data_IF_291844344568
#
_entry.id   IF_291844344568
#
_cell.length_a   1.000
_cell.length_b   1.000
_cell.length_c   1.000
_cell.angle_alpha   90.00
_cell.angle_beta   90.00
_cell.angle_gamma   90.00
#
_symmetry.space_group_name_H-M   'P 1'
#
loop_
_entity.id
_entity.type
_entity.pdbx_description
1 polymer ?
#
# COMPACT_ATOMS: atom_id res chain seq x y z
N UNK A 1 -8.12 -17.60 21.92
CA UNK A 1 -7.75 -16.64 20.62
C UNK A 1 -8.77 -15.57 19.89
N UNK A 2 -9.92 -14.95 19.86
CA UNK A 2 -10.57 -14.97 18.90
C UNK A 2 -9.75 -13.09 18.32
N UNK A 3 -9.74 -12.49 20.17
CA UNK A 3 -9.67 -10.69 20.32
C UNK A 3 -8.82 -10.58 19.02
N UNK A 4 -7.71 -11.48 18.66
CA UNK A 4 -6.29 -10.76 17.80
C UNK A 4 -6.94 -10.37 16.56
N UNK A 5 -7.33 -11.64 16.05
CA UNK A 5 -8.32 -11.69 14.60
C UNK A 5 -8.94 -10.13 14.51
N UNK A 6 -9.78 -9.79 15.13
CA UNK A 6 -10.67 -8.72 15.83
C UNK A 6 -9.76 -7.37 14.96
N UNK A 7 -8.57 -7.05 15.85
CA UNK A 7 -7.81 -6.28 15.57
C UNK A 7 -7.02 -6.05 14.37
N UNK A 8 -6.61 -6.84 13.70
CA UNK A 8 -6.18 -6.39 12.36
C UNK A 8 -7.31 -6.25 11.25
N UNK A 9 -8.23 -6.87 11.16
CA UNK A 9 -9.26 -6.41 10.54
C UNK A 9 -9.50 -5.00 10.82
N UNK A 10 -9.58 -4.67 12.00
CA UNK A 10 -10.27 -2.91 12.11
C UNK A 10 -9.27 -2.42 11.59
N UNK A 11 -7.85 -2.62 12.00
CA UNK A 11 -6.31 -1.70 11.36
C UNK A 11 -6.89 -1.80 9.65
N UNK A 12 -6.99 -2.83 9.19
CA UNK A 12 -7.42 -2.99 7.77
C UNK A 12 -8.42 -2.24 7.46
N UNK A 13 -10.26 -1.72 7.96
CA UNK A 13 -10.90 -0.93 7.54
C UNK A 13 -10.76 0.52 8.69
N UNK A 14 -9.25 0.69 8.91
CA UNK A 14 -9.31 2.08 9.71
C UNK A 14 -8.19 2.53 8.16
N UNK A 15 -7.58 1.87 7.66
CA UNK A 15 -6.53 1.92 6.92
C UNK A 15 -7.77 2.15 5.46
N UNK A 16 -8.81 1.24 5.09
CA UNK A 16 -9.42 1.48 3.93
C UNK A 16 -10.74 2.89 4.13
N UNK A 17 -10.67 3.34 5.13
CA UNK A 17 -11.88 4.53 5.63
C UNK A 17 -10.97 5.84 5.55
N UNK A 18 -9.54 5.42 5.91
CA UNK A 18 -9.38 6.90 5.94
C UNK A 18 -8.65 7.09 4.27
N UNK A 19 -8.53 5.81 3.60
CA UNK A 19 -8.07 5.89 1.79
C UNK A 19 -9.28 6.84 1.23
N UNK A 20 -10.55 6.05 1.20
CA UNK A 20 -11.77 6.42 1.20
C UNK A 20 -12.50 8.33 1.33
N UNK A 21 -11.01 8.79 2.12
CA UNK A 21 -11.78 9.68 2.76
C UNK A 21 -11.13 10.56 2.70
N UNK A 22 -9.51 10.39 1.12
CA UNK A 22 -8.73 11.76 0.93
C UNK A 22 -9.35 12.63 -0.02
N UNK A 23 -9.05 14.01 0.55
CA UNK A 23 -9.58 15.03 0.15
C UNK A 23 -8.78 15.04 -0.92
N UNK A 24 -9.27 15.47 -2.53
CA UNK A 24 -8.40 15.58 -3.90
C UNK A 24 -9.88 16.76 -4.16
N UNK A 25 -8.99 17.89 -4.51
CA UNK A 25 -9.56 18.84 -5.27
C UNK A 25 -8.80 19.50 -5.83
N UNK A 26 -8.89 20.54 -6.76
CA UNK A 26 -8.38 21.62 -7.71
C UNK A 26 -7.02 20.24 -8.70
N UNK A 27 -7.44 18.99 -9.17
CA UNK A 27 -6.58 18.48 -10.14
C UNK A 27 -6.93 18.94 -11.24
N UNK A 28 -5.74 18.88 -12.08
CA UNK A 28 -5.70 18.79 -13.90
C UNK A 28 -6.35 18.16 -14.08
N UNK A 29 -7.28 18.41 -15.21
CA UNK A 29 -7.96 17.84 -16.35
C UNK A 29 -7.04 16.70 -17.10
N UNK A 30 -8.15 15.51 -17.48
CA UNK A 30 -7.66 14.62 -17.88
C UNK A 30 -6.89 14.61 -18.91
N UNK A 31 -7.47 15.52 -19.90
CA UNK A 31 -7.19 15.70 -21.25
C UNK A 31 -5.44 16.05 -21.03
N UNK A 32 -4.80 16.28 -19.57
CA UNK A 32 -4.13 16.65 -20.03
C UNK A 32 -2.66 15.74 -19.19
N UNK A 33 -3.12 14.31 -18.70
CA UNK A 33 -2.27 13.91 -18.33
C UNK A 33 -1.12 13.71 -18.94
N UNK A 34 -1.15 13.18 -20.09
CA UNK A 34 -0.11 13.26 -21.33
C UNK A 34 0.78 14.00 -21.22
N UNK A 35 0.79 15.35 -20.46
CA UNK A 35 1.81 16.21 -20.40
C UNK A 35 2.59 16.13 -19.21
N UNK A 36 2.16 15.44 -18.08
CA UNK A 36 3.13 14.68 -17.01
C UNK A 36 3.89 14.17 -16.95
N UNK A 37 3.58 13.18 -18.13
CA UNK A 37 5.12 12.25 -18.46
C UNK A 37 6.14 13.54 -18.83
N UNK A 38 7.68 12.65 -17.90
CA UNK A 38 8.83 13.57 -18.20
C UNK A 38 8.65 14.81 -17.00
N UNK A 39 7.81 14.56 -16.21
CA UNK A 39 8.01 15.81 -15.17
C UNK A 39 8.35 15.65 -14.21
N UNK A 40 8.45 13.70 -13.55
CA UNK A 40 9.24 13.28 -12.67
C UNK A 40 9.62 11.86 -12.75
N UNK A 41 10.30 11.34 -11.97
CA UNK A 41 11.04 9.73 -12.38
C UNK A 41 9.82 9.16 -11.73
N UNK A 42 9.68 9.76 -10.12
CA UNK A 42 8.54 9.04 -9.79
C UNK A 42 7.04 9.01 -10.16
N UNK A 43 6.93 10.25 -10.37
CA UNK A 43 5.57 10.08 -10.92
C UNK A 43 5.36 9.13 -12.34
N UNK A 44 6.68 9.26 -13.46
CA UNK A 44 6.11 8.17 -14.40
C UNK A 44 6.38 6.81 -14.22
N UNK A 45 6.74 6.52 -13.16
CA UNK A 45 6.99 5.23 -12.71
C UNK A 45 5.90 4.53 -11.87
N UNK A 46 4.81 5.95 -11.67
CA UNK A 46 3.59 5.37 -10.76
C UNK A 46 2.46 5.48 -12.15
N UNK A 47 2.22 6.38 -13.39
CA UNK A 47 1.62 6.35 -14.31
C UNK A 47 2.04 5.27 -14.74
N UNK A 48 3.25 4.08 -14.94
CA UNK A 48 3.40 2.89 -15.79
C UNK A 48 3.08 2.18 -15.02
N UNK A 49 2.78 1.91 -13.59
CA UNK A 49 2.70 0.77 -13.13
C UNK A 49 0.93 0.64 -12.94
N UNK A 50 0.47 1.86 -12.87
CA UNK A 50 -0.86 1.83 -13.29
C UNK A 50 -1.99 1.60 -14.00
N UNK A 51 -1.00 2.26 -15.26
CA UNK A 51 -1.64 2.29 -17.03
C UNK A 51 -0.91 0.97 -17.67
N UNK A 52 0.17 1.01 -17.32
CA UNK A 52 0.85 -0.27 -17.99
C UNK A 52 1.74 0.72 -19.04
N UNK A 53 2.96 0.26 -19.60
CA UNK A 53 4.01 0.88 -20.54
C UNK A 53 3.31 1.37 -22.06
N UNK A 54 2.26 0.39 -22.20
CA UNK A 54 1.76 0.55 -23.69
C UNK A 54 0.61 1.61 -23.96
N UNK A 55 -0.40 1.95 -23.05
CA UNK A 55 -1.30 2.95 -22.29
C UNK A 55 -0.45 4.59 -22.22
N UNK A 56 1.08 4.32 -21.39
CA UNK A 56 1.05 5.99 -21.04
C UNK A 56 1.89 5.94 -22.40
N UNK A 57 2.07 5.57 -23.31
CA UNK A 57 3.21 5.66 -24.66
C UNK A 57 1.88 6.21 -25.43
N UNK A 58 0.13 6.13 -25.57
CA UNK A 58 -0.45 6.19 -26.51
C UNK A 58 -1.61 7.08 -25.36
N UNK A 59 -1.37 8.23 -25.20
CA UNK A 59 -1.96 8.86 -24.26
C UNK A 59 -3.47 9.68 -24.86
N UNK A 60 -3.25 9.52 -26.35
CA UNK A 60 -4.77 10.31 -26.88
C UNK A 60 -6.08 8.64 -26.83
N UNK A 61 -5.48 7.29 -26.93
CA UNK A 61 -6.23 6.26 -26.42
C UNK A 61 -6.58 6.44 -24.97
N UNK A 62 -5.87 6.89 -24.15
CA UNK A 62 -6.38 6.65 -22.21
C UNK A 62 -7.81 7.57 -22.41
N UNK A 63 -7.72 8.64 -23.41
CA UNK A 63 -9.15 9.77 -22.98
C UNK A 63 -9.94 8.59 -23.53
N UNK A 64 -9.69 8.68 -24.37
CA UNK A 64 -10.73 7.68 -25.17
C UNK A 64 -11.33 6.24 -24.74
N UNK A 65 -10.38 5.25 -23.91
CA UNK A 65 -10.44 4.69 -23.27
C UNK A 65 -11.33 4.43 -21.70
N UNK A 66 -11.07 6.03 -21.62
CA UNK A 66 -11.35 6.24 -20.49
C UNK A 66 -12.82 7.45 -20.01
N UNK A 67 -13.41 7.97 -21.15
CA UNK A 67 -13.92 9.22 -20.76
C UNK A 67 -14.66 9.87 -19.44
N UNK A 68 -14.85 8.68 -19.12
CA UNK A 68 -15.48 8.82 -17.89
C UNK A 68 -14.79 9.12 -16.50
N UNK A 69 -13.80 8.50 -16.66
CA UNK A 69 -13.14 9.11 -15.24
C UNK A 69 -12.94 10.44 -15.20
N UNK A 70 -13.00 10.73 -13.58
CA UNK A 70 -12.97 12.21 -12.75
C UNK A 70 -11.27 12.02 -12.66
N UNK A 71 -10.48 13.31 -12.87
CA UNK A 71 -9.46 13.54 -12.03
C UNK A 71 -8.87 12.60 -11.05
N UNK A 72 -9.96 13.22 -9.90
CA UNK A 72 -10.35 12.65 -8.85
C UNK A 72 -10.19 10.95 -8.51
N UNK A 73 -10.48 10.23 -9.48
CA UNK A 73 -9.92 8.62 -9.27
C UNK A 73 -8.85 8.91 -10.01
N UNK A 74 -7.90 9.63 -10.63
CA UNK A 74 -6.81 8.64 -11.07
C UNK A 74 -6.19 9.45 -10.35
N UNK A 75 -5.92 10.45 -9.88
CA UNK A 75 -4.81 10.75 -8.49
C UNK A 75 -5.48 10.02 -7.29
N UNK A 76 -6.18 9.21 -6.94
CA UNK A 76 -6.54 8.00 -5.96
C UNK A 76 -6.09 6.80 -6.55
N UNK A 77 -6.32 6.38 -7.47
CA UNK A 77 -5.27 5.08 -8.00
C UNK A 77 -4.31 5.59 -8.06
N UNK A 78 -2.83 6.68 -8.39
CA UNK A 78 -2.13 7.19 -8.10
C UNK A 78 -1.68 6.76 -6.64
N UNK A 79 -2.42 7.24 -5.62
CA UNK A 79 -1.99 7.34 -4.57
C UNK A 79 -1.95 5.94 -4.18
N UNK A 80 -3.09 5.15 -4.31
CA UNK A 80 -2.81 3.70 -4.05
C UNK A 80 -1.80 3.13 -4.72
N UNK A 81 -1.06 3.35 -5.93
CA UNK A 81 -0.57 2.60 -6.34
C UNK A 81 1.07 3.24 -6.09
N UNK A 82 1.39 4.27 -5.14
CA UNK A 82 2.34 4.85 -4.48
C UNK A 82 2.35 4.30 -3.18
N UNK A 83 1.67 4.15 -2.29
CA UNK A 83 1.32 3.14 -1.32
C UNK A 83 1.58 1.99 -1.17
N UNK A 84 1.22 1.04 -2.39
CA UNK A 84 1.18 -0.51 -3.00
C UNK A 84 2.74 -0.24 -2.98
N UNK A 85 3.55 0.34 -3.31
CA UNK A 85 5.18 0.51 -3.73
C UNK A 85 5.94 1.02 -2.72
N UNK A 86 5.83 2.00 -2.27
CA UNK A 86 6.70 2.68 -1.96
C UNK A 86 6.88 2.76 -0.45
N UNK A 87 5.24 1.62 0.06
CA UNK A 87 5.26 1.47 1.91
C UNK A 87 5.11 0.16 1.95
N UNK A 88 3.98 -0.56 0.99
CA UNK A 88 4.17 -2.34 1.32
C UNK A 88 5.01 -3.18 0.39
N UNK A 89 5.16 -2.77 -0.42
CA UNK A 89 6.30 -3.47 -1.83
C UNK A 89 7.49 -3.24 -1.50
N UNK A 90 8.15 -2.26 -0.27
CA UNK A 90 9.31 -1.30 -0.17
C UNK A 90 10.01 -2.20 1.11
N UNK A 91 11.05 -2.26 1.07
CA UNK A 91 11.60 -3.13 2.79
C UNK A 91 11.46 -2.08 3.64
N UNK A 92 11.14 -2.55 4.71
CA UNK A 92 10.49 -2.42 6.13
C UNK A 92 11.88 -1.71 6.80
N UNK A 93 12.43 -0.01 6.63
CA UNK A 93 13.47 0.46 6.88
C UNK A 93 12.64 1.16 7.77
N UNK A 94 13.05 0.75 9.04
CA UNK A 94 12.97 1.73 10.40
C UNK A 94 14.17 1.51 11.01
N UNK A 95 14.93 2.29 11.74
CA UNK A 95 16.14 2.39 12.75
C UNK A 95 15.67 1.43 14.18
N UNK A 96 14.58 1.46 14.08
CA UNK A 96 14.24 0.28 15.17
C UNK A 96 14.32 -1.04 15.39
N UNK A 97 14.20 -0.97 14.23
CA UNK A 97 14.62 -2.74 13.77
C UNK A 97 16.01 -2.75 12.95
N UNK A 98 17.10 -1.92 13.64
CA UNK A 98 18.12 -1.72 12.93
C UNK A 98 19.19 -2.82 13.63
N UNK A 99 19.03 -4.55 12.46
CA UNK A 99 20.20 -5.23 13.36
C UNK A 99 21.51 -5.00 13.35
N UNK A 100 22.26 -4.68 14.20
CA UNK A 100 23.65 -4.70 14.19
C UNK A 100 24.56 -5.95 13.60
N UNK A 101 25.61 -6.35 13.83
CA UNK A 101 26.72 -7.82 13.23
C UNK A 101 26.08 -8.54 14.73
N UNK A 102 26.55 -7.40 15.99
CA UNK A 102 26.36 -7.77 17.43
C UNK A 102 24.90 -8.98 17.59
N UNK A 103 23.88 -8.03 16.79
CA UNK A 103 22.94 -8.86 17.12
C UNK A 103 22.50 -10.06 16.52
N UNK A 104 23.23 -10.19 15.22
CA UNK A 104 22.74 -11.36 14.19
C UNK A 104 23.72 -12.57 14.69
N UNK A 105 24.78 -11.96 15.24
CA UNK A 105 26.01 -13.14 15.72
C UNK A 105 25.09 -13.93 17.11
N UNK A 106 24.50 -12.90 18.03
CA UNK A 106 23.46 -13.16 19.33
C UNK A 106 22.14 -14.00 18.79
N UNK A 107 21.58 -14.04 17.66
CA UNK A 107 20.56 -14.56 16.91
C UNK A 107 21.19 -16.02 16.29
N UNK A 108 22.00 -15.99 16.08
CA UNK A 108 22.56 -17.07 15.40
C UNK A 108 22.86 -18.16 16.65
N UNK A 109 23.21 -17.62 17.74
CA UNK A 109 23.89 -18.24 19.04
C UNK A 109 22.67 -19.13 19.56
N UNK A 110 21.57 -18.06 19.69
CA UNK A 110 20.36 -18.38 19.90
C UNK A 110 19.76 -19.31 19.51
N UNK A 111 19.65 -19.37 18.02
CA UNK A 111 19.32 -20.56 17.61
C UNK A 111 19.74 -22.16 17.57
N UNK A 112 20.75 -21.71 17.99
CA UNK A 112 21.61 -23.42 18.14
C UNK A 112 20.96 -23.40 19.31
N UNK A 113 21.21 -23.02 20.76
CA UNK A 113 20.69 -23.13 21.49
C UNK A 113 19.45 -23.79 21.68
N UNK A 114 18.50 -22.59 21.56
CA UNK A 114 17.00 -22.91 21.45
C UNK A 114 15.96 -23.32 20.50
N UNK A 115 16.80 -23.44 19.55
CA UNK A 115 16.04 -23.96 18.03
C UNK A 115 15.07 -22.97 17.54
N UNK A 116 15.16 -23.08 16.21
CA UNK A 116 14.62 -21.94 15.08
C UNK A 116 12.83 -21.16 15.63
N UNK A 117 12.28 -22.45 16.39
CA UNK A 117 10.81 -22.15 16.34
C UNK A 117 10.36 -21.26 18.02
N UNK A 118 11.38 -21.48 19.11
CA UNK A 118 11.48 -20.30 20.30
C UNK A 118 12.04 -18.89 19.40
N UNK A 119 13.27 -19.05 18.82
CA UNK A 119 13.89 -18.45 18.69
C UNK A 119 12.58 -17.02 17.67
N UNK A 120 12.08 -18.10 16.64
CA UNK A 120 10.80 -17.06 15.94
C UNK A 120 9.57 -16.49 16.77
N UNK A 121 9.24 -17.00 18.39
CA UNK A 121 8.34 -16.41 19.40
C UNK A 121 9.18 -15.87 19.94
N UNK A 122 10.47 -15.81 20.34
CA UNK A 122 11.09 -14.36 20.73
C UNK A 122 11.16 -12.97 20.29
N UNK A 123 11.47 -13.49 18.61
CA UNK A 123 12.12 -12.29 17.91
C UNK A 123 10.37 -11.48 17.48
N UNK A 124 9.27 -12.63 17.37
CA UNK A 124 8.23 -11.84 17.43
C UNK A 124 7.41 -10.74 18.39
N UNK A 125 7.97 -11.41 19.59
CA UNK A 125 7.39 -11.32 20.83
C UNK A 125 7.80 -9.81 21.22
N UNK A 126 9.72 -9.77 20.71
CA UNK A 126 10.31 -8.43 20.82
C UNK A 126 9.69 -7.54 20.19
N UNK A 127 9.40 -7.58 18.44
CA UNK A 127 8.86 -7.20 17.80
C UNK A 127 7.57 -6.34 18.40
N UNK A 128 6.84 -7.40 18.25
CA UNK A 128 5.43 -6.79 18.59
C UNK A 128 5.38 -5.66 20.20
N UNK A 129 6.26 -6.13 21.07
CA UNK A 129 6.37 -4.88 22.21
C UNK A 129 6.96 -3.78 21.81
N UNK A 130 8.25 -4.01 20.52
CA UNK A 130 8.69 -2.29 20.14
C UNK A 130 6.93 -2.27 19.58
N UNK A 131 6.08 -2.43 18.72
CA UNK A 131 5.36 -1.80 17.40
C UNK A 131 4.16 -1.79 18.69
N UNK A 132 3.91 -1.69 19.92
CA UNK A 132 2.79 -1.68 20.87
C UNK A 132 2.97 -0.44 21.55
N UNK A 133 4.69 0.01 21.80
CA UNK A 133 5.12 0.89 22.52
C UNK A 133 4.70 2.40 21.44
N UNK A 134 3.53 2.85 22.91
CA UNK A 134 3.51 4.47 21.76
C UNK A 134 4.90 5.13 21.57
N UNK A 135 5.69 5.13 21.75
CA UNK A 135 6.91 6.30 21.50
C UNK A 135 6.95 5.78 20.15
N UNK A 136 7.10 4.18 19.48
CA UNK A 136 7.29 3.65 17.86
C UNK A 136 6.16 4.00 17.41
N UNK A 137 4.99 4.95 18.14
CA UNK A 137 3.54 5.09 17.05
C UNK A 137 3.95 6.63 16.52
N UNK A 138 4.68 7.20 18.13
CA UNK A 138 4.44 8.77 17.37
C UNK A 138 5.36 9.52 17.34
N UNK A 139 6.83 8.23 17.06
CA UNK A 139 8.41 9.32 17.01
C UNK A 139 8.64 8.20 15.77
N UNK A 140 8.62 6.63 16.61
CA UNK A 140 9.46 5.65 15.56
C UNK A 140 8.86 5.59 13.82
N UNK A 141 7.41 6.35 13.74
CA UNK A 141 6.93 6.10 12.27
C UNK A 141 6.99 7.50 11.62
N UNK A 142 7.27 8.66 12.72
CA UNK A 142 7.04 10.07 12.43
C UNK A 142 7.95 10.51 10.75
N UNK A 143 9.42 9.78 11.08
CA UNK A 143 10.54 10.49 10.22
C UNK A 143 9.93 9.72 8.76
N UNK A 144 9.69 8.10 8.98
CA UNK A 144 9.59 7.48 7.36
C UNK A 144 7.82 8.14 6.85
N UNK A 145 6.92 8.49 7.77
CA UNK A 145 5.89 9.54 7.24
C UNK A 145 6.02 10.70 6.36
N UNK A 146 7.17 11.41 6.99
CA UNK A 146 7.27 13.06 6.83
C UNK A 146 8.01 12.57 5.64
N UNK A 147 9.28 12.11 4.93
CA UNK A 147 9.85 11.82 3.94
C UNK A 147 8.74 10.87 2.75
N UNK A 148 7.93 10.24 2.90
CA UNK A 148 6.70 9.44 1.71
C UNK A 148 6.04 10.61 2.14
N UNK A 149 5.43 11.51 2.84
CA UNK A 149 4.29 12.79 2.84
C UNK A 149 5.44 13.78 1.73
N UNK A 150 6.61 14.00 1.78
CA UNK A 150 7.45 15.20 1.24
C UNK A 150 7.46 14.34 -0.49
N UNK A 151 8.02 13.09 -0.25
CA UNK A 151 7.83 12.40 -1.87
C UNK A 151 6.80 12.87 -2.39
N UNK A 152 5.12 12.42 -2.45
CA UNK A 152 4.33 12.58 -2.39
C UNK A 152 3.98 14.20 -3.34
N UNK A 153 4.07 14.91 -2.41
CA UNK A 153 3.92 16.18 -1.92
C UNK A 153 4.60 16.31 -3.39
N UNK A 154 6.22 16.12 -4.10
CA UNK A 154 6.82 16.45 -4.98
C UNK A 154 6.23 15.67 -6.35
N UNK A 155 6.02 14.57 -5.97
CA UNK A 155 5.52 13.96 -7.10
C UNK A 155 4.29 14.15 -7.75
N UNK A 156 3.59 14.47 -6.92
CA UNK A 156 2.15 14.61 -7.51
C UNK A 156 1.93 16.34 -8.02
N UNK A 157 3.07 17.72 -7.20
CA UNK A 157 3.26 18.86 -7.84
C UNK A 157 2.68 19.13 -9.04
N UNK A 158 3.16 18.23 -9.95
CA UNK A 158 2.53 18.66 -11.76
C UNK A 158 1.33 18.40 -11.61
N UNK A 159 0.25 17.60 -10.63
CA UNK A 159 -0.84 17.45 -10.66
C UNK A 159 -1.89 17.87 -10.30
N UNK A 160 -1.38 19.49 -9.41
CA UNK A 160 -2.63 20.27 -9.26
C UNK A 160 -2.13 21.54 -9.79
N UNK A 161 -3.57 22.02 -10.20
CA UNK A 161 -3.58 23.28 -10.30
C UNK A 161 -3.47 24.40 -9.16
N UNK A 162 -3.59 24.02 -8.29
CA UNK A 162 -3.68 25.01 -7.06
C UNK A 162 -2.96 24.30 -6.04
N UNK A 163 -2.10 25.51 -5.23
CA UNK A 163 -1.71 25.10 -3.91
C UNK A 163 -2.38 24.67 -3.11
N UNK A 164 -3.34 25.32 -3.00
CA UNK A 164 -4.22 25.04 -1.97
C UNK A 164 -4.95 23.35 -1.68
N UNK A 165 -5.40 23.11 -2.99
CA UNK A 165 -5.57 21.70 -3.59
C UNK A 165 -4.05 20.60 -3.04
N UNK A 166 -3.12 20.81 -3.42
CA UNK A 166 -2.22 20.09 -2.92
C UNK A 166 -1.98 20.41 -1.39
N UNK A 167 -2.24 21.27 -0.65
CA UNK A 167 -2.00 21.38 0.61
C UNK A 167 -2.72 20.68 1.54
N UNK A 168 -4.56 20.32 1.08
CA UNK A 168 -5.68 19.35 1.46
C UNK A 168 -5.19 18.11 1.00
N UNK A 169 -4.33 17.90 -0.24
CA UNK A 169 -4.08 16.21 -0.29
C UNK A 169 -2.79 15.97 0.73
N UNK A 170 -1.70 16.73 1.12
CA UNK A 170 -0.72 16.39 1.91
C UNK A 170 -1.13 16.42 3.68
N UNK A 171 -2.35 17.12 3.84
CA UNK A 171 -3.10 17.06 5.05
C UNK A 171 -3.67 15.66 5.48
N UNK A 172 -4.28 14.82 3.70
CA UNK A 172 -5.23 14.12 4.01
C UNK A 172 -4.03 12.83 4.17
N UNK A 173 -2.88 12.43 3.07
CA UNK A 173 -1.78 11.59 3.14
C UNK A 173 -1.38 11.47 4.15
N UNK A 174 -0.87 12.29 4.81
CA UNK A 174 -0.49 12.57 6.23
C UNK A 174 -1.03 10.86 7.19
N UNK A 175 -2.66 11.45 6.87
CA UNK A 175 -3.25 10.25 7.86
C UNK A 175 -3.10 8.85 7.73
N UNK A 176 -3.75 8.54 6.16
CA UNK A 176 -3.49 7.56 5.26
C UNK A 176 -1.86 6.77 5.26
N UNK A 177 -0.88 7.31 4.92
CA UNK A 177 0.29 6.85 5.07
C UNK A 177 0.79 6.74 6.60
N UNK A 178 0.61 7.55 7.70
CA UNK A 178 0.79 6.64 9.07
C UNK A 178 -0.46 5.72 9.46
N UNK A 179 -1.44 5.25 9.05
CA UNK A 179 -2.31 4.00 8.79
C UNK A 179 -1.38 3.07 8.26
N UNK A 180 -1.02 3.22 6.83
CA UNK A 180 -0.56 2.12 5.61
C UNK A 180 0.93 1.97 7.06
N UNK A 181 1.91 2.57 6.96
CA UNK A 181 3.09 2.41 7.63
C UNK A 181 2.82 1.19 9.07
N UNK A 182 2.15 2.13 9.90
CA UNK A 182 1.39 1.18 11.22
C UNK A 182 0.66 0.08 10.72
N UNK A 183 -0.03 -0.42 9.99
CA UNK A 183 -0.63 -2.16 9.38
C UNK A 183 0.34 -2.67 9.00
N UNK A 184 1.36 -1.68 8.40
CA UNK A 184 2.38 -2.78 7.71
C UNK A 184 3.44 -3.22 8.56
N UNK A 185 3.59 -2.34 9.77
CA UNK A 185 4.23 -2.91 11.19
C UNK A 185 3.55 -4.08 11.74
N UNK A 186 2.49 -3.54 11.86
CA UNK A 186 1.52 -4.82 12.53
C UNK A 186 1.39 -5.97 11.68
N UNK A 187 1.71 -6.12 10.35
CA UNK A 187 2.01 -7.10 9.41
C UNK A 187 2.79 -8.07 9.99
N UNK A 188 3.84 -7.63 9.81
CA UNK A 188 5.31 -7.86 10.37
C UNK A 188 5.52 -8.96 11.54
N UNK A 189 4.73 -8.63 12.28
CA UNK A 189 3.98 -9.75 13.64
C UNK A 189 3.16 -10.31 14.17
N UNK A 190 2.35 -10.21 12.69
CA UNK A 190 0.97 -10.89 12.72
C UNK A 190 1.48 -12.78 12.77
N UNK A 191 0.70 -13.21 13.34
CA UNK A 191 0.33 -14.99 13.25
C UNK A 191 0.47 -15.21 11.66
N UNK A 192 -0.29 -14.38 10.93
CA UNK A 192 -0.88 -14.42 9.63
C UNK A 192 0.74 -14.25 8.34
N UNK A 193 1.10 -14.40 7.56
CA UNK A 193 1.62 -13.43 6.33
C UNK A 193 0.42 -13.18 5.64
N UNK A 194 1.03 -11.49 4.56
CA UNK A 194 0.53 -11.04 4.14
C UNK A 194 0.81 -10.96 1.95
N UNK A 195 -0.20 -11.39 1.94
CA UNK A 195 -0.25 -11.29 0.37
C UNK A 195 -0.68 -9.71 -0.37
N UNK A 196 0.13 -8.82 -1.23
CA UNK A 196 -0.68 -7.75 -1.11
C UNK A 196 -1.18 -8.17 -2.78
N UNK A 197 -2.55 -7.39 -2.46
CA UNK A 197 -3.59 -7.70 -3.88
C UNK A 197 -3.37 -5.92 -4.52
N UNK A 198 -3.36 -6.20 -6.06
CA UNK A 198 -3.42 -5.33 -6.60
C UNK A 198 -4.05 -5.79 -7.88
N UNK A 199 -4.97 -5.18 -8.85
CA UNK A 199 -5.61 -5.86 -9.67
C UNK A 199 -5.03 -4.77 -10.72
N UNK A 200 -4.60 -5.44 -11.84
CA UNK A 200 -3.74 -5.05 -13.17
C UNK A 200 -5.23 -4.41 -13.29
N UNK A 201 -4.90 -2.81 -14.32
CA UNK A 201 -5.35 -2.12 -15.01
C UNK A 201 -6.09 -3.14 -16.44
N UNK A 202 -7.22 -3.35 -16.88
CA UNK A 202 -7.62 -4.20 -18.37
C UNK A 202 -7.72 -5.99 -17.71
N UNK A 203 -7.27 -5.92 -16.61
CA UNK A 203 -7.50 -7.89 -16.18
C UNK A 203 -9.14 -7.90 -16.06
N UNK A 204 -9.40 -8.90 -15.60
CA UNK A 204 -11.03 -9.75 -15.28
C UNK A 204 -11.21 -9.51 -13.90
N UNK A 205 -12.31 -8.87 -13.67
CA UNK A 205 -12.97 -8.59 -12.78
C UNK A 205 -12.69 -10.17 -11.79
N UNK A 206 -12.19 -10.25 -10.46
CA UNK A 206 -12.44 -11.41 -9.61
C UNK A 206 -13.45 -10.90 -8.43
N UNK A 207 -14.64 -11.30 -7.48
CA UNK A 207 -15.63 -11.37 -6.37
C UNK A 207 -14.29 -11.82 -5.41
N UNK A 208 -13.57 -12.67 -5.77
CA UNK A 208 -12.94 -13.27 -4.55
C UNK A 208 -11.87 -12.18 -4.10
N UNK A 209 -11.54 -11.69 -4.73
CA UNK A 209 -10.41 -10.80 -4.72
C UNK A 209 -10.23 -9.53 -4.88
N UNK A 210 -11.27 -9.19 -5.32
CA UNK A 210 -11.88 -7.33 -5.57
C UNK A 210 -13.10 -7.13 -5.16
N UNK A 211 -13.39 -5.77 -5.13
CA UNK A 211 -14.47 -5.01 -4.90
C UNK A 211 -14.45 -4.03 -5.71
N UNK A 212 -15.93 -3.72 -6.05
CA UNK A 212 -16.05 -2.70 -6.58
C UNK A 212 -16.58 -1.37 -6.17
N UNK A 213 -15.88 0.07 -6.47
CA UNK A 213 -15.85 1.16 -5.48
C UNK A 213 -17.43 1.85 -6.08
N UNK A 214 -17.89 2.37 -5.46
CA UNK A 214 -19.87 2.53 -5.35
C UNK A 214 -19.62 3.80 -6.18
N UNK A 215 -18.70 4.58 -6.47
CA UNK A 215 -19.00 6.01 -6.77
C UNK A 215 -19.01 5.59 -8.57
N UNK A 216 -19.00 4.70 -9.22
CA UNK A 216 -18.68 4.47 -11.20
C UNK A 216 -19.78 3.05 -11.43
N UNK A 217 -20.80 3.63 -12.13
CA UNK A 217 -21.52 2.65 -12.80
C UNK A 217 -20.91 2.82 -14.32
N UNK A 218 -20.49 1.62 -14.95
CA UNK A 218 -19.73 1.98 -16.39
C UNK A 218 -20.22 0.43 -17.29
N UNK A 219 -19.98 0.81 -18.64
CA UNK A 219 -20.57 -0.17 -19.61
C UNK A 219 -19.72 -1.13 -20.37
N UNK A 220 -18.99 -1.94 -19.21
CA UNK A 220 -18.48 -3.41 -20.34
C UNK A 220 -18.19 -3.82 -18.80
N UNK A 221 -19.53 -4.92 -18.39
CA UNK A 221 -18.70 -5.37 -17.12
C UNK A 221 -18.24 -6.57 -17.24
N UNK A 222 -17.11 -6.07 -15.62
CA UNK A 222 -16.57 -7.39 -15.50
C UNK A 222 -14.95 -6.91 -15.69
N UNK A 223 -14.69 -5.63 -16.27
CA UNK A 223 -13.35 -5.23 -16.63
C UNK A 223 -12.66 -4.99 -15.58
N UNK A 224 -11.46 -4.97 -14.79
CA UNK A 224 -10.72 -3.59 -14.14
C UNK A 224 -10.27 -2.78 -15.24
N UNK A 225 -11.22 -1.64 -14.36
CA UNK A 225 -10.41 -0.21 -15.56
C UNK A 225 -9.56 0.63 -14.65
N UNK A 226 -9.51 0.24 -13.45
CA UNK A 226 -8.68 1.44 -12.58
C UNK A 226 -8.86 0.80 -10.95
N UNK A 227 -7.06 0.28 -10.30
CA UNK A 227 -7.31 -0.11 -9.20
C UNK A 227 -7.14 1.22 -8.58
N UNK A 228 -8.20 1.28 -7.10
CA UNK A 228 -7.78 2.13 -6.36
C UNK A 228 -6.91 2.10 -5.07
N UNK A 229 -7.46 1.17 -4.32
CA UNK A 229 -6.57 1.02 -3.11
C UNK A 229 -6.08 -0.50 -2.97
N UNK A 230 -4.91 -0.63 -2.12
CA UNK A 230 -4.13 -1.85 -2.05
C UNK A 230 -5.19 -2.84 -1.07
N UNK A 231 -5.39 -4.22 -1.68
CA UNK A 231 -5.83 -5.02 -1.08
C UNK A 231 -4.95 -6.08 -0.22
N UNK A 232 -5.03 -6.88 0.41
CA UNK A 232 -4.23 -7.70 1.33
C UNK A 232 -5.23 -9.27 1.28
N UNK A 233 -4.03 -10.79 1.19
CA UNK A 233 -4.48 -11.96 1.74
C UNK A 233 -3.80 -12.34 2.70
N UNK A 234 -4.51 -12.63 3.62
CA UNK A 234 -3.83 -13.11 4.75
C UNK A 234 -3.53 -14.98 4.34
N UNK A 235 -2.71 -15.52 4.59
CA UNK A 235 -1.96 -16.49 4.32
C UNK A 235 -1.11 -17.41 5.60
N UNK A 236 -1.29 -18.38 5.61
CA UNK A 236 -0.38 -19.12 7.02
C UNK A 236 1.24 -19.11 6.65
N UNK A 237 1.73 -18.36 7.92
CA UNK A 237 2.66 -18.11 8.06
C UNK A 237 3.54 -19.48 8.53
N UNK A 238 4.39 -19.88 7.79
CA UNK A 238 5.68 -20.69 8.20
C UNK A 238 6.66 -19.71 9.34
N UNK A 239 6.64 -20.65 10.03
CA UNK A 239 7.51 -20.52 11.68
C UNK A 239 9.27 -19.77 10.75
N UNK A 240 9.42 -18.98 10.61
CA UNK A 240 10.49 -18.65 10.07
C UNK A 240 10.91 -16.53 10.76
N UNK A 241 11.72 -16.68 10.70
CA UNK A 241 12.31 -14.55 11.06
C UNK A 241 11.96 -14.15 10.49
N UNK A 242 11.42 -12.96 10.98
CA UNK A 242 10.64 -11.84 10.95
C UNK A 242 11.25 -10.97 9.24
N UNK A 243 10.45 -11.03 7.82
CA UNK A 243 10.83 -10.63 7.07
C UNK A 243 10.65 -9.34 6.54
N UNK A 244 11.64 -8.26 6.37
CA UNK A 244 11.34 -7.02 6.10
C UNK A 244 11.21 -6.92 4.91
N UNK A 245 11.45 -7.12 3.76
CA UNK A 245 10.89 -7.39 2.53
C UNK A 245 9.83 -7.23 2.42
N UNK A 246 9.84 -6.00 1.28
CA UNK A 246 8.53 -6.25 0.77
C UNK A 246 7.53 -7.36 0.61
N UNK A 247 5.59 -6.95 0.66
CA UNK A 247 5.01 -7.49 0.60
C UNK A 247 4.53 -8.18 -1.19
N UNK A 248 5.76 -9.43 -1.31
CA UNK A 248 5.66 -9.83 -2.76
C UNK A 248 4.52 -10.83 -2.96
N UNK A 249 4.20 -11.08 -4.22
CA UNK A 249 3.38 -12.36 -4.46
C UNK A 249 3.86 -13.51 -4.03
N UNK A 250 3.21 -14.17 -3.18
CA UNK A 250 3.43 -15.87 -3.04
C UNK A 250 2.93 -16.76 -3.87
N UNK A 251 4.01 -17.33 -4.58
CA UNK A 251 3.62 -18.70 -5.29
C UNK A 251 3.12 -19.88 -4.35
N UNK A 252 2.09 -19.94 -4.53
CA UNK A 252 1.88 -21.08 -3.62
C UNK A 252 1.47 -21.56 -1.92
N UNK A 253 0.22 -21.14 -1.61
CA UNK A 253 -0.53 -21.17 -0.53
C UNK A 253 -1.89 -21.57 -0.55
N UNK A 254 -2.19 -22.25 0.51
CA UNK A 254 -3.76 -22.40 0.05
C UNK A 254 -4.22 -21.61 1.41
N UNK A 255 -5.21 -20.71 0.98
CA UNK A 255 -5.88 -19.12 1.51
C UNK A 255 -6.35 -19.44 2.53
N UNK A 256 -6.48 -18.97 3.96
CA UNK A 256 -7.35 -18.47 4.35
C UNK A 256 -7.98 -16.82 4.56
N UNK A 257 -8.79 -16.70 3.88
CA UNK A 257 -9.63 -15.54 2.82
C UNK A 257 -10.07 -14.25 3.95
N UNK A 258 -9.26 -13.28 4.32
CA UNK A 258 -9.53 -12.51 4.76
C UNK A 258 -8.76 -11.01 4.32
N UNK A 259 -9.65 -10.45 3.38
CA UNK A 259 -9.41 -9.43 2.69
C UNK A 259 -9.40 -9.15 0.96
N UNK A 260 -9.69 -7.65 0.59
CA UNK A 260 -10.03 -7.61 -0.68
C UNK A 260 -10.06 -6.35 -1.41
N UNK A 261 -9.59 -6.62 -2.86
CA UNK A 261 -8.97 -5.18 -3.18
C UNK A 261 -9.61 -4.37 -3.79
N UNK A 262 -9.80 -2.87 -3.82
CA UNK A 262 -10.80 -2.00 -4.17
C UNK A 262 -10.43 -1.70 -5.83
N UNK A 263 -11.30 -1.89 -6.56
CA UNK A 263 -11.11 -1.48 -8.15
C UNK A 263 -12.42 -0.35 -8.78
N UNK A 264 -12.28 0.46 -9.19
CA UNK A 264 -13.27 0.35 -10.59
C UNK A 264 -13.54 -0.43 -11.46
N UNK A 265 -14.43 -0.87 -11.76
CA UNK A 265 -14.72 -2.23 -12.88
C UNK A 265 -15.65 -1.50 -13.04
N UNK A 266 -15.57 -1.94 -15.11
CA UNK A 266 -16.77 -1.38 -16.40
C UNK A 266 -17.81 -2.58 -16.20
#
# INVERSE_FOLDING_TARGET
MPQHRSEMRNKLLTFEYGFDKLIITDVIEISCFSSLMGQSEDLDSLLIDLFGRELTTKTQELSEAFPYFHSYHIVRALVGTALRSWVFESEFETHHFAQTEYLLRLHDALEVICGSSMLYHLNRGCHESIIRDPVFSKEGVKGTVEQLVNRFSKTFQPVFMSKTGREKLDSSLRSVIHAAVMLRAEMLVDEKSYELLWPQAGSQFSRDEMEISRDFCSTTPGIVTLPLCPGFKAITKKEATIDYAGLTMAATSIPEATCVAKALVC
#
